data_IF_616651524824
#
_entry.id   IF_616651524824
#
_cell.length_a   1.000
_cell.length_b   1.000
_cell.length_c   1.000
_cell.angle_alpha   90.00
_cell.angle_beta   90.00
_cell.angle_gamma   90.00
#
_symmetry.space_group_name_H-M   'P 1'
#
loop_
_entity.id
_entity.type
_entity.pdbx_description
1 polymer ?
#
# COMPACT_ATOMS: atom_id res chain seq x y z
N UNK A 1 13.07 19.34 5.15
CA UNK A 1 13.47 18.39 4.43
C UNK A 1 13.86 16.92 4.77
N UNK A 2 13.11 17.28 6.41
CA UNK A 2 13.63 15.65 6.96
C UNK A 2 12.29 14.88 7.33
N UNK A 3 11.58 15.49 7.28
CA UNK A 3 10.52 14.71 7.00
C UNK A 3 9.58 14.20 6.33
N UNK A 4 9.72 14.30 4.49
CA UNK A 4 9.62 13.71 3.39
C UNK A 4 10.78 12.68 2.95
N UNK A 5 11.62 12.57 3.87
CA UNK A 5 13.13 11.91 3.65
C UNK A 5 11.90 10.58 4.64
N UNK A 6 11.56 10.68 5.87
CA UNK A 6 11.47 9.80 6.73
C UNK A 6 10.03 9.09 6.07
N UNK A 7 8.83 9.92 5.48
CA UNK A 7 7.75 9.26 4.73
C UNK A 7 7.97 8.43 3.67
N UNK A 8 9.00 8.41 2.98
CA UNK A 8 9.64 8.07 2.04
C UNK A 8 10.25 6.42 2.76
N UNK A 9 10.66 6.31 3.44
CA UNK A 9 11.95 4.70 4.50
C UNK A 9 10.37 4.29 4.69
N UNK A 10 9.49 5.16 5.10
CA UNK A 10 7.87 4.77 5.71
C UNK A 10 7.31 3.62 4.82
N UNK A 11 6.73 4.34 3.93
CA UNK A 11 6.11 3.66 2.54
C UNK A 11 6.96 2.65 1.84
N UNK A 12 8.31 2.78 1.77
CA UNK A 12 9.19 1.64 1.38
C UNK A 12 9.40 0.30 2.25
N UNK A 13 9.03 0.50 3.93
CA UNK A 13 9.14 -0.20 4.57
C UNK A 13 7.74 -1.07 4.38
N UNK A 14 6.95 -0.27 4.20
CA UNK A 14 5.16 -0.84 4.17
C UNK A 14 5.07 -1.35 2.80
N UNK A 15 5.91 -1.16 2.03
CA UNK A 15 5.22 -2.01 0.70
C UNK A 15 6.34 -3.43 1.09
N UNK A 16 7.71 -3.29 1.37
CA UNK A 16 7.99 -4.79 1.45
C UNK A 16 7.76 -5.87 2.20
N UNK A 17 6.59 -5.15 3.54
CA UNK A 17 5.56 -6.12 4.26
C UNK A 17 4.13 -6.52 3.42
N UNK A 18 4.31 -6.06 2.68
CA UNK A 18 2.33 -6.24 1.62
C UNK A 18 3.31 -7.06 0.72
N UNK A 19 4.23 -6.84 -0.29
CA UNK A 19 4.79 -7.87 -1.14
C UNK A 19 4.62 -9.41 -0.93
N UNK A 20 4.22 -10.25 -1.72
CA UNK A 20 4.12 -11.55 -2.31
C UNK A 20 5.47 -11.80 -1.40
N UNK A 21 5.68 -12.78 -0.73
CA UNK A 21 7.14 -13.66 -0.12
C UNK A 21 7.51 -14.36 -0.81
N UNK A 22 8.82 -14.61 -1.22
CA UNK A 22 9.17 -16.27 -1.92
C UNK A 22 8.76 -17.09 -2.61
N UNK A 23 8.39 -17.61 -1.04
CA UNK A 23 7.02 -18.65 -1.51
C UNK A 23 5.73 -18.68 -2.10
N UNK A 24 5.74 -17.36 -2.75
CA UNK A 24 4.18 -16.47 -3.63
C UNK A 24 3.37 -16.54 -2.36
N UNK A 25 3.90 -16.93 -1.36
CA UNK A 25 2.41 -16.45 -0.18
C UNK A 25 2.33 -15.27 -0.14
N UNK A 26 1.19 -14.63 0.56
CA UNK A 26 0.81 -13.15 0.85
C UNK A 26 1.42 -12.99 2.32
N UNK A 27 1.81 -11.71 2.57
CA UNK A 27 1.65 -11.60 4.30
C UNK A 27 0.10 -12.11 4.76
N UNK A 28 0.74 -12.55 6.48
CA UNK A 28 -0.80 -12.73 7.27
C UNK A 28 -2.05 -11.68 7.03
N UNK A 29 -2.87 -12.13 6.82
CA UNK A 29 -4.48 -11.20 6.82
C UNK A 29 -4.58 -10.14 8.03
N UNK A 30 -4.08 -10.51 9.45
CA UNK A 30 -3.98 -9.10 10.35
C UNK A 30 -2.62 -7.92 9.59
N UNK A 31 -2.11 -8.52 9.20
CA UNK A 31 -0.45 -7.34 8.81
C UNK A 31 -0.98 -6.54 7.77
N UNK A 32 -1.58 -7.53 6.54
CA UNK A 32 -2.70 -6.63 5.47
C UNK A 32 -3.70 -5.93 6.00
N UNK A 33 -4.48 -6.07 6.54
CA UNK A 33 -5.41 -5.32 7.25
C UNK A 33 -4.81 -4.15 8.09
N UNK A 34 -4.21 -4.32 8.59
CA UNK A 34 -3.92 -3.48 9.50
C UNK A 34 -2.69 -2.02 8.69
N UNK A 35 -1.96 -2.64 7.75
CA UNK A 35 -0.93 -1.60 7.05
C UNK A 35 -1.93 -0.56 5.86
N UNK A 36 -2.59 -1.93 5.32
CA UNK A 36 -3.91 -0.93 4.37
C UNK A 36 -4.35 0.20 4.87
N UNK A 37 -5.04 -0.36 6.21
CA UNK A 37 -6.20 0.71 7.03
C UNK A 37 -5.18 1.91 7.36
N UNK A 38 -3.89 1.55 7.85
CA UNK A 38 -2.37 2.77 8.02
C UNK A 38 -2.63 3.79 7.19
N UNK A 39 -2.89 3.42 6.02
CA UNK A 39 -2.41 3.79 4.79
C UNK A 39 -3.49 4.66 3.95
N UNK A 40 -4.60 4.27 4.68
CA UNK A 40 -5.93 4.89 4.61
C UNK A 40 -6.00 6.49 5.51
N UNK A 41 -5.81 6.48 6.38
CA UNK A 41 -5.26 7.55 7.47
C UNK A 41 -4.17 8.45 7.52
N UNK A 42 -3.36 7.97 6.38
CA UNK A 42 -1.69 8.69 6.28
C UNK A 42 -2.32 9.86 5.00
N UNK A 43 -1.84 10.89 4.88
CA UNK A 43 -1.68 11.99 4.03
C UNK A 43 -0.34 11.76 3.28
N UNK A 44 -0.85 11.20 2.10
CA UNK A 44 0.69 10.42 1.61
C UNK A 44 0.79 11.53 0.16
N UNK A 45 1.99 11.90 -0.09
CA UNK A 45 2.14 12.79 -1.14
C UNK A 45 2.77 12.38 -2.55
N UNK A 46 2.00 12.76 -3.74
CA UNK A 46 2.50 12.18 -4.54
C UNK A 46 4.27 11.80 -4.94
N UNK A 47 4.98 12.53 -4.83
CA UNK A 47 6.21 12.33 -4.55
C UNK A 47 6.78 11.00 -4.05
N UNK A 48 6.29 11.08 -2.79
CA UNK A 48 6.77 9.87 -1.61
C UNK A 48 6.11 8.99 -2.60
N UNK A 49 4.95 8.20 -3.33
CA UNK A 49 3.82 7.33 -3.05
C UNK A 49 4.56 6.90 -4.62
N UNK A 50 5.58 7.54 -5.27
CA UNK A 50 5.78 7.65 -7.02
C UNK A 50 7.16 6.70 -6.95
N UNK A 51 7.99 7.57 -5.55
CA UNK A 51 9.60 6.98 -4.95
C UNK A 51 9.78 5.59 -4.31
N UNK A 52 8.31 5.80 -3.57
CA UNK A 52 8.27 3.74 -2.81
C UNK A 52 7.30 3.27 -3.81
N UNK A 53 7.04 3.71 -4.92
CA UNK A 53 6.48 1.91 -5.80
C UNK A 53 5.43 1.67 -4.86
N UNK A 54 5.01 2.13 -3.51
CA UNK A 54 3.74 1.70 -2.93
C UNK A 54 2.66 1.13 -3.68
N UNK A 55 1.86 2.69 -5.10
CA UNK A 55 0.63 1.93 -5.21
C UNK A 55 1.00 1.10 -6.48
N UNK A 56 1.84 0.26 -6.95
CA UNK A 56 1.87 -1.02 -7.21
C UNK A 56 1.99 -2.16 -6.35
N UNK A 57 1.65 -1.85 -5.57
CA UNK A 57 1.59 -2.87 -4.58
C UNK A 57 -0.05 -3.00 -4.23
N UNK A 58 -0.67 -1.45 -3.69
CA UNK A 58 -1.86 -1.42 -3.35
C UNK A 58 -2.85 -2.37 -4.65
N UNK A 59 -2.37 -1.43 -5.79
CA UNK A 59 -2.59 -2.25 -7.47
C UNK A 59 -2.59 -3.76 -7.12
N UNK A 60 -1.67 -4.26 -6.91
CA UNK A 60 -1.91 -6.29 -6.77
C UNK A 60 -2.67 -6.72 -5.90
N UNK A 61 -3.33 -5.80 -4.82
CA UNK A 61 -4.22 -6.19 -4.30
C UNK A 61 -5.74 -5.98 -4.56
N UNK A 62 -5.69 -5.16 -5.44
CA UNK A 62 -7.33 -5.13 -5.93
C UNK A 62 -7.61 -6.26 -7.16
N UNK A 63 -6.50 -6.35 -7.86
CA UNK A 63 -6.41 -7.96 -8.72
C UNK A 63 -6.27 -9.02 -8.10
N UNK A 64 -5.59 -9.03 -7.28
CA UNK A 64 -5.60 -10.94 -6.46
C UNK A 64 -6.59 -11.33 -6.26
N UNK A 65 -6.80 -12.95 -6.70
CA UNK A 65 -7.85 -13.05 -6.36
C UNK A 65 -8.06 -14.10 -4.63
N UNK A 66 -6.44 -14.33 -4.96
CA UNK A 66 -6.46 -15.24 -2.94
C UNK A 66 -6.37 -13.80 -1.89
N UNK A 67 -6.56 -12.47 -2.47
CA UNK A 67 -6.54 -11.69 -1.10
C UNK A 67 -8.07 -11.53 -0.63
N UNK A 68 -8.80 -11.78 0.67
CA UNK A 68 -9.73 -11.31 1.42
C UNK A 68 -10.53 -10.33 0.90
N UNK A 69 -11.67 -10.44 0.59
CA UNK A 69 -12.59 -9.32 0.21
C UNK A 69 -12.92 -7.99 1.07
N UNK A 70 -12.69 -8.17 2.62
CA UNK A 70 -12.35 -6.92 3.37
C UNK A 70 -11.65 -5.62 2.93
N UNK A 71 -9.82 -6.40 2.67
CA UNK A 71 -8.48 -6.42 2.57
C UNK A 71 -8.48 -5.74 1.23
N UNK A 72 -9.59 -6.34 -0.15
CA UNK A 72 -9.59 -6.38 -1.50
C UNK A 72 -10.36 -4.48 -1.34
N UNK A 73 -11.73 -4.92 -0.41
CA UNK A 73 -11.96 -3.29 -0.52
C UNK A 73 -11.29 -2.39 -0.34
N UNK A 74 -10.47 -2.36 0.97
CA UNK A 74 -9.59 -1.53 1.87
C UNK A 74 -8.08 -1.00 0.54
N UNK A 75 -7.99 -2.05 -0.54
CA UNK A 75 -7.40 -1.80 -1.60
C UNK A 75 -7.85 -0.47 -2.63
N UNK A 76 -9.20 -1.31 -3.08
CA UNK A 76 -9.60 -0.40 -3.90
C UNK A 76 -10.45 1.21 -3.38
N UNK A 77 -10.10 1.22 -2.22
CA UNK A 77 -10.51 2.53 -1.65
C UNK A 77 -8.72 3.91 -1.61
N UNK A 78 -8.10 2.92 -1.62
CA UNK A 78 -7.05 3.38 -1.45
C UNK A 78 -6.44 3.84 -3.05
N UNK A 79 -6.54 2.98 -3.72
CA UNK A 79 -6.13 3.42 -5.27
C UNK A 79 -6.97 4.39 -5.68
N UNK A 80 -8.68 4.25 -5.69
CA UNK A 80 -8.96 5.75 -6.20
C UNK A 80 -8.59 6.92 -4.83
N UNK A 81 -8.09 7.01 -3.87
CA UNK A 81 -7.51 7.94 -3.10
C UNK A 81 -6.55 8.61 -3.42
N UNK A 82 -5.22 7.26 -4.33
CA UNK A 82 -4.39 7.47 -4.50
C UNK A 82 -3.94 8.10 -6.28
N UNK A 83 -5.14 7.91 -6.95
CA UNK A 83 -5.35 8.47 -8.28
C UNK A 83 -6.00 9.40 -8.33
N UNK A 84 -6.75 10.08 -7.74
CA UNK A 84 -6.72 11.68 -7.34
C UNK A 84 -5.38 12.79 -7.28
N UNK A 85 -4.38 11.83 -6.89
CA UNK A 85 -2.93 12.21 -6.42
C UNK A 85 -2.26 12.40 -7.46
N UNK A 86 -3.07 11.85 -8.69
CA UNK A 86 -1.73 11.23 -10.35
C UNK A 86 -2.02 11.97 -11.21
N UNK A 87 -3.50 12.93 -11.72
CA UNK A 87 -3.87 13.87 -12.20
C UNK A 87 -3.30 15.24 -12.03
#
# INVERSE_FOLDING_TARGET
LETATLDKGLLEAVKKWLEPLPDCSLPDLNIQCSLLQLLTKMSIDTQSLKSSELGKVVLFYTKCKRVDTSVKHLANKLVSKLKVYTH
#
